data_IF_577597695852
#
_entry.id   IF_577597695852
#
_cell.length_a   1.000
_cell.length_b   1.000
_cell.length_c   1.000
_cell.angle_alpha   90.00
_cell.angle_beta   90.00
_cell.angle_gamma   90.00
#
_symmetry.space_group_name_H-M   'P 1'
#
loop_
_entity.id
_entity.type
_entity.pdbx_description
1 polymer ?
#
# COMPACT_ATOMS: atom_id res chain seq x y z
N UNK A 1 3.88 -12.44 -11.00
CA UNK A 1 5.65 -13.18 -10.61
C UNK A 1 5.26 -14.14 -11.66
N UNK A 2 4.98 -14.98 -11.01
CA UNK A 2 5.87 -16.61 -11.93
C UNK A 2 5.73 -16.81 -12.74
N UNK A 3 4.96 -16.48 -13.53
CA UNK A 3 4.29 -16.48 -15.23
C UNK A 3 5.30 -15.51 -16.26
N UNK A 4 5.80 -14.36 -15.44
CA UNK A 4 7.16 -13.43 -15.96
C UNK A 4 7.76 -14.02 -15.91
N UNK A 5 8.47 -14.63 -14.59
CA UNK A 5 9.82 -15.22 -14.40
C UNK A 5 9.94 -16.31 -15.08
N UNK A 6 8.75 -17.31 -15.65
CA UNK A 6 9.13 -17.82 -16.41
C UNK A 6 9.25 -18.06 -17.70
N UNK A 7 8.30 -17.43 -18.22
CA UNK A 7 8.47 -16.33 -19.19
C UNK A 7 10.27 -15.81 -19.62
N UNK A 8 10.95 -15.15 -18.61
CA UNK A 8 12.13 -15.01 -19.27
C UNK A 8 13.17 -15.60 -19.09
N UNK A 9 12.95 -17.27 -18.50
CA UNK A 9 13.58 -18.72 -18.05
C UNK A 9 13.33 -19.66 -19.71
N UNK A 10 12.10 -19.59 -20.35
CA UNK A 10 12.37 -20.17 -21.04
C UNK A 10 12.90 -19.59 -22.50
N UNK A 11 13.29 -17.96 -22.18
CA UNK A 11 14.06 -17.29 -23.16
C UNK A 11 15.43 -17.41 -23.22
N UNK A 12 15.85 -16.98 -21.73
CA UNK A 12 17.66 -17.09 -21.20
C UNK A 12 17.39 -18.01 -19.75
N UNK A 13 17.72 -19.55 -20.55
CA UNK A 13 17.94 -20.67 -19.42
C UNK A 13 18.94 -20.27 -18.05
N UNK A 14 20.16 -19.23 -18.39
CA UNK A 14 20.93 -18.38 -16.88
C UNK A 14 20.92 -17.07 -17.02
N UNK A 15 19.87 -16.47 -16.88
CA UNK A 15 19.25 -15.23 -16.74
C UNK A 15 18.77 -14.76 -15.07
N UNK A 16 18.35 -15.70 -14.56
CA UNK A 16 17.96 -15.94 -13.09
C UNK A 16 17.85 -16.65 -12.40
N UNK A 17 19.15 -17.33 -11.84
CA UNK A 17 19.56 -18.23 -10.86
C UNK A 17 18.08 -18.71 -9.45
N UNK A 18 17.94 -19.68 -9.52
CA UNK A 18 16.78 -20.39 -8.85
C UNK A 18 16.58 -19.14 -7.37
N UNK A 19 17.59 -19.33 -6.07
CA UNK A 19 17.75 -18.22 -5.19
C UNK A 19 16.84 -16.61 -5.85
N UNK A 20 17.69 -16.36 -6.83
CA UNK A 20 16.98 -14.74 -7.27
C UNK A 20 15.31 -14.95 -7.33
N UNK A 21 14.69 -16.24 -8.45
CA UNK A 21 13.69 -16.36 -8.80
C UNK A 21 12.38 -16.83 -7.92
N UNK A 22 12.66 -17.19 -6.07
CA UNK A 22 12.26 -17.52 -5.49
C UNK A 22 12.26 -16.21 -4.38
N UNK A 23 13.34 -15.88 -4.52
CA UNK A 23 13.11 -14.04 -3.73
C UNK A 23 12.35 -13.28 -4.41
N UNK A 24 12.86 -13.39 -5.75
CA UNK A 24 11.41 -12.34 -6.55
C UNK A 24 10.21 -12.72 -6.35
N UNK A 25 9.84 -14.00 -6.03
CA UNK A 25 8.20 -14.61 -6.22
C UNK A 25 7.70 -13.51 -4.58
N UNK A 26 8.47 -14.11 -3.49
CA UNK A 26 8.01 -13.70 -2.46
C UNK A 26 8.42 -12.17 -2.24
N UNK A 27 9.16 -11.06 -2.56
CA UNK A 27 9.14 -9.55 -2.56
C UNK A 27 7.89 -9.63 -3.49
N UNK A 28 7.29 -10.17 -4.45
CA UNK A 28 6.37 -9.50 -5.26
C UNK A 28 5.08 -10.57 -4.21
N UNK A 29 5.11 -11.13 -3.36
CA UNK A 29 4.13 -11.50 -2.89
C UNK A 29 3.92 -10.18 -1.22
N UNK A 30 5.08 -10.04 -0.67
CA UNK A 30 5.10 -9.33 0.11
C UNK A 30 5.33 -7.75 -0.15
N UNK A 31 5.56 -7.71 -1.20
CA UNK A 31 5.59 -5.61 -1.48
C UNK A 31 4.74 -5.29 -0.56
N UNK A 32 3.22 -5.38 -0.33
CA UNK A 32 2.40 -4.42 -0.11
C UNK A 32 2.06 -4.58 1.63
N UNK A 33 3.01 -5.98 2.24
CA UNK A 33 2.78 -6.30 3.56
C UNK A 33 2.66 -5.11 4.17
N UNK A 34 3.26 -4.12 4.22
CA UNK A 34 3.28 -3.02 5.08
C UNK A 34 1.60 -1.49 4.96
N UNK A 35 0.81 -1.95 3.94
CA UNK A 35 -0.54 -1.16 3.57
C UNK A 35 -1.34 -1.07 5.33
N UNK A 36 -1.93 0.27 5.79
CA UNK A 36 -2.18 0.44 6.80
C UNK A 36 -3.82 -0.50 6.41
N UNK A 37 -4.55 0.28 7.44
CA UNK A 37 -5.83 0.08 7.41
C UNK A 37 -6.41 1.09 6.15
N UNK A 38 -7.13 0.96 4.92
CA UNK A 38 -7.91 2.08 3.83
C UNK A 38 -6.11 2.80 3.02
N UNK A 39 -5.21 2.06 2.88
CA UNK A 39 -3.76 1.73 2.63
C UNK A 39 -3.25 3.47 2.83
N UNK A 40 -3.33 3.99 1.21
CA UNK A 40 -2.36 5.12 1.56
C UNK A 40 -3.03 6.54 2.07
N UNK A 41 -4.59 6.84 2.42
CA UNK A 41 -5.37 7.17 3.42
C UNK A 41 -4.59 7.40 4.67
N UNK A 42 -4.38 6.35 5.48
CA UNK A 42 -3.16 6.65 6.40
C UNK A 42 -1.89 7.60 6.28
N UNK A 43 -1.18 7.45 5.39
CA UNK A 43 -0.52 7.92 4.75
C UNK A 43 -0.40 9.41 4.69
N UNK A 44 -1.38 9.25 4.28
CA UNK A 44 -1.52 10.97 3.97
C UNK A 44 -2.65 11.80 4.88
N UNK A 45 -2.55 11.34 6.19
CA UNK A 45 -2.68 12.50 7.32
C UNK A 45 -1.33 13.14 7.80
N UNK A 46 -1.51 14.42 7.75
CA UNK A 46 -0.92 15.33 8.19
C UNK A 46 -1.39 15.21 9.72
N UNK A 47 0.11 14.31 10.43
CA UNK A 47 -0.14 14.81 12.15
C UNK A 47 0.50 15.77 12.64
N UNK A 48 1.05 16.45 12.14
CA UNK A 48 1.56 18.09 12.41
C UNK A 48 0.77 19.19 12.93
N UNK A 49 -0.37 19.03 11.66
CA UNK A 49 -1.58 20.43 11.80
C UNK A 49 -2.41 19.57 13.04
N UNK A 50 -2.63 17.96 13.13
CA UNK A 50 -3.35 17.65 14.25
C UNK A 50 -2.90 18.32 15.47
N UNK A 51 -1.56 17.77 15.45
CA UNK A 51 -0.87 18.64 17.04
C UNK A 51 -1.17 20.28 17.27
N UNK A 52 -1.26 21.17 16.23
CA UNK A 52 -0.94 22.44 16.25
C UNK A 52 -2.73 22.70 16.85
N UNK A 53 -3.79 22.05 16.79
CA UNK A 53 -5.08 22.08 17.12
C UNK A 53 -5.35 21.42 18.53
N UNK A 54 -4.34 20.99 19.06
CA UNK A 54 -4.14 20.01 21.09
C UNK A 54 -3.93 21.24 21.46
N UNK A 55 -2.39 21.55 21.17
CA UNK A 55 -2.19 22.68 21.82
C UNK A 55 -2.89 24.25 21.80
N UNK A 56 -3.83 24.47 20.96
CA UNK A 56 -4.60 25.87 21.21
C UNK A 56 -5.67 25.72 22.00
N UNK A 57 -6.03 24.13 22.56
CA UNK A 57 -7.15 23.99 23.34
C UNK A 57 -7.20 23.97 24.90
N UNK A 58 -5.96 23.59 24.82
CA UNK A 58 -4.95 23.30 26.16
C UNK A 58 -4.18 24.66 26.73
N UNK A 59 -4.42 25.16 27.74
CA UNK A 59 -3.45 26.24 28.48
C UNK A 59 -2.05 25.81 28.68
N UNK A 60 -1.18 26.65 28.30
CA UNK A 60 -0.19 26.89 29.03
C UNK A 60 0.55 25.44 29.54
N UNK A 61 1.09 24.19 28.45
CA UNK A 61 1.95 23.17 29.05
C UNK A 61 3.44 23.38 28.35
N UNK A 62 4.32 24.09 28.44
CA UNK A 62 5.54 23.74 27.88
C UNK A 62 6.24 22.72 28.06
N UNK A 63 5.25 21.39 27.83
CA UNK A 63 6.60 20.28 27.88
C UNK A 63 7.12 19.73 26.11
N UNK A 64 8.55 19.91 26.07
CA UNK A 64 9.42 19.30 24.96
C UNK A 64 9.39 18.34 24.67
N UNK A 65 7.91 17.78 24.14
CA UNK A 65 7.57 16.61 23.52
C UNK A 65 7.77 16.37 22.13
N UNK A 66 8.88 15.94 21.77
CA UNK A 66 9.44 16.08 20.15
C UNK A 66 7.90 15.38 19.53
N UNK A 67 7.93 16.30 18.44
CA UNK A 67 6.52 15.55 17.66
C UNK A 67 6.62 14.30 17.77
N UNK A 68 5.52 13.33 17.93
CA UNK A 68 5.26 11.83 17.94
C UNK A 68 5.40 11.64 16.37
N UNK A 69 6.60 10.44 16.38
CA UNK A 69 6.87 10.31 15.06
C UNK A 69 6.11 10.02 14.32
N UNK A 70 6.31 10.61 12.95
CA UNK A 70 4.75 10.31 11.56
C UNK A 70 4.54 8.78 11.70
N UNK A 71 3.40 8.16 11.54
CA UNK A 71 3.33 6.32 11.19
C UNK A 71 4.17 6.69 9.77
N UNK A 72 5.10 5.59 9.96
CA UNK A 72 6.40 5.23 8.97
C UNK A 72 5.55 4.89 7.27
N UNK A 73 5.75 5.24 6.04
CA UNK A 73 5.08 4.79 5.01
C UNK A 73 4.95 3.54 4.64
N UNK A 74 4.18 2.60 4.46
CA UNK A 74 4.29 1.39 3.73
C UNK A 74 4.85 0.45 3.22
N UNK A 75 6.38 1.39 2.78
CA UNK A 75 7.47 0.41 2.05
C UNK A 75 8.38 0.16 3.40
N UNK A 76 8.38 1.26 4.31
CA UNK A 76 9.12 0.91 5.23
C UNK A 76 8.95 0.30 6.85
N UNK A 77 7.22 0.56 6.39
CA UNK A 77 6.58 -0.71 7.51
C UNK A 77 6.69 -2.15 6.76
N UNK A 78 6.46 -2.11 6.16
CA UNK A 78 7.10 -3.75 5.03
C UNK A 78 8.22 -4.30 5.43
N UNK A 79 9.53 -3.14 5.35
CA UNK A 79 10.71 -3.72 5.86
C UNK A 79 10.19 -4.03 7.45
N UNK A 80 10.04 -3.50 8.06
CA UNK A 80 9.99 -3.84 9.20
C UNK A 80 9.39 -5.02 9.75
N UNK A 81 8.36 -5.48 9.68
CA UNK A 81 7.42 -6.19 9.28
C UNK A 81 8.15 -7.58 8.87
N UNK A 82 8.82 -7.71 7.62
CA UNK A 82 9.95 -8.68 7.08
C UNK A 82 11.09 -8.80 7.85
N UNK A 83 11.47 -7.96 8.54
CA UNK A 83 13.18 -7.98 8.57
C UNK A 83 13.09 -8.14 10.26
N UNK A 84 11.73 -7.72 11.07
CA UNK A 84 11.89 -7.47 12.40
C UNK A 84 10.71 -8.16 13.27
N UNK A 85 9.63 -8.60 12.69
CA UNK A 85 8.62 -9.62 13.06
C UNK A 85 8.65 -11.24 12.74
N UNK A 86 8.74 -12.04 13.81
CA UNK A 86 9.47 -13.37 14.30
C UNK A 86 8.52 -14.03 13.24
N UNK A 87 7.44 -14.14 13.19
CA UNK A 87 6.40 -14.99 12.42
C UNK A 87 6.69 -15.01 11.17
N UNK A 88 7.20 -13.76 10.46
CA UNK A 88 7.94 -13.73 8.60
C UNK A 88 9.16 -13.64 8.72
N UNK A 89 9.91 -13.40 9.57
CA UNK A 89 11.79 -13.30 9.65
C UNK A 89 11.98 -15.34 9.55
N UNK A 90 11.48 -15.82 10.74
CA UNK A 90 11.63 -17.12 10.78
C UNK A 90 11.10 -18.10 9.66
N UNK A 91 10.20 -17.60 8.86
CA UNK A 91 10.15 -18.99 7.79
C UNK A 91 10.74 -18.78 6.63
N UNK A 92 11.16 -16.77 6.37
CA UNK A 92 11.82 -16.97 5.13
C UNK A 92 13.58 -17.20 5.62
N UNK A 93 14.08 -17.47 6.89
CA UNK A 93 15.17 -18.07 7.73
C UNK A 93 15.31 -19.46 7.28
N UNK A 94 14.15 -20.08 7.54
CA UNK A 94 14.10 -21.53 7.55
C UNK A 94 14.35 -22.20 6.30
N UNK A 95 14.17 -21.38 5.06
CA UNK A 95 13.97 -21.34 3.41
C UNK A 95 15.45 -21.11 3.15
N UNK A 96 16.16 -20.76 4.22
CA UNK A 96 17.59 -20.16 3.43
C UNK A 96 17.70 -18.53 2.53
N UNK A 97 16.82 -17.95 3.29
CA UNK A 97 16.51 -16.62 2.68
C UNK A 97 16.74 -15.66 3.50
N UNK A 98 17.37 -14.46 3.17
CA UNK A 98 17.95 -13.91 4.11
C UNK A 98 16.61 -12.37 3.95
N UNK A 99 15.80 -12.02 4.78
CA UNK A 99 14.62 -11.04 5.16
C UNK A 99 15.32 -9.61 4.35
N UNK A 100 16.21 -9.23 4.80
CA UNK A 100 17.01 -8.01 4.18
C UNK A 100 17.10 -7.82 2.68
N UNK A 101 17.69 -9.26 1.82
CA UNK A 101 17.69 -9.11 0.87
C UNK A 101 15.83 -9.06 -0.23
N UNK A 102 14.94 -9.55 0.60
CA UNK A 102 13.56 -9.48 0.35
C UNK A 102 13.42 -7.91 0.35
N UNK A 103 13.64 -7.44 1.62
CA UNK A 103 13.55 -5.98 1.90
C UNK A 103 13.78 -5.06 0.66
N UNK A 104 14.91 -5.28 0.32
CA UNK A 104 16.08 -4.63 -0.63
C UNK A 104 15.54 -4.53 -1.88
N UNK A 105 14.96 -5.73 -2.24
CA UNK A 105 14.53 -6.13 -3.49
C UNK A 105 13.12 -5.43 -3.46
N UNK A 106 11.88 -5.43 -2.97
CA UNK A 106 10.69 -4.70 -2.80
C UNK A 106 11.10 -3.05 -3.04
N UNK A 107 12.24 -2.27 -2.01
CA UNK A 107 12.55 -0.99 -2.43
C UNK A 107 13.30 -0.88 -4.00
N UNK A 108 13.37 -1.34 -4.72
CA UNK A 108 14.58 -1.39 -5.63
C UNK A 108 16.00 -1.02 -5.48
N UNK A 109 16.50 -1.33 -4.53
CA UNK A 109 17.85 -1.11 -3.56
C UNK A 109 18.58 -1.88 -4.34
N UNK A 110 18.21 -3.74 -4.71
CA UNK A 110 18.82 -4.62 -5.33
C UNK A 110 18.85 -4.10 -6.69
N UNK A 111 20.55 -3.96 -7.48
CA UNK A 111 20.64 -4.11 -8.74
C UNK A 111 20.37 -5.33 -9.49
N UNK A 112 19.30 -6.08 -8.92
CA UNK A 112 18.40 -6.98 -9.28
C UNK A 112 18.13 -6.84 -10.93
N UNK A 113 18.45 -7.40 -11.85
CA UNK A 113 18.59 -7.51 -13.49
C UNK A 113 16.88 -7.38 -13.76
N UNK A 114 16.13 -7.53 -13.04
CA UNK A 114 14.52 -7.66 -12.86
C UNK A 114 13.32 -6.51 -12.16
N UNK A 115 13.88 -5.45 -12.51
CA UNK A 115 13.03 -4.39 -11.76
C UNK A 115 11.44 -4.62 -11.99
N UNK A 116 10.67 -5.73 -11.86
CA UNK A 116 9.67 -6.09 -12.20
C UNK A 116 8.55 -5.89 -10.81
N UNK A 117 9.13 -5.45 -10.24
CA UNK A 117 8.48 -4.92 -8.97
C UNK A 117 8.14 -3.36 -8.65
N UNK A 118 9.17 -2.80 -9.44
CA UNK A 118 9.15 -1.03 -9.48
C UNK A 118 9.82 -0.51 -11.02
N UNK A 119 9.01 -0.76 -11.65
CA UNK A 119 9.31 0.17 -12.93
C UNK A 119 7.48 0.37 -13.24
N UNK A 120 8.07 1.28 -14.49
CA UNK A 120 7.02 1.62 -15.80
C UNK A 120 5.88 0.22 -16.37
N UNK A 121 6.34 -0.83 -16.43
CA UNK A 121 6.15 -1.96 -16.52
C UNK A 121 6.09 -2.88 -14.97
N UNK A 122 5.71 -3.51 -13.96
CA UNK A 122 5.85 -3.75 -13.14
C UNK A 122 4.63 -5.20 -13.09
N UNK A 123 5.00 -6.39 -12.47
CA UNK A 123 3.99 -6.67 -12.07
C UNK A 123 2.94 -6.64 -11.48
N UNK A 124 2.70 -5.50 -10.60
CA UNK A 124 2.03 -5.21 -9.26
C UNK A 124 1.01 -4.16 -10.30
N UNK A 125 1.46 -3.51 -10.81
CA UNK A 125 0.62 -2.70 -12.10
C UNK A 125 -0.03 -3.50 -13.08
N UNK A 126 0.37 -4.69 -13.36
CA UNK A 126 0.00 -5.70 -14.22
C UNK A 126 -1.59 -6.48 -13.80
N UNK A 127 -1.05 -6.48 -12.46
CA UNK A 127 -2.02 -7.49 -11.09
C UNK A 127 -3.56 -6.01 -11.16
N UNK A 128 -2.87 -5.20 -10.30
CA UNK A 128 -3.69 -4.24 -9.82
C UNK A 128 -4.95 -3.69 -11.04
N UNK A 129 -4.31 -3.15 -12.45
CA UNK A 129 -5.00 -2.89 -13.53
C UNK A 129 -6.01 -3.83 -13.67
N UNK A 130 -5.92 -4.99 -14.18
CA UNK A 130 -6.83 -5.89 -14.07
C UNK A 130 -8.10 -6.29 -13.50
N UNK A 131 -7.48 -6.39 -12.22
CA UNK A 131 -8.42 -6.42 -10.70
C UNK A 131 -9.48 -5.72 -10.52
N UNK A 132 -8.71 -4.25 -10.56
CA UNK A 132 -9.86 -3.42 -10.30
C UNK A 132 -10.87 -3.14 -11.70
N UNK A 133 -10.34 -3.48 -12.92
CA UNK A 133 -10.90 -3.50 -13.84
C UNK A 133 -12.21 -4.27 -13.84
N UNK A 134 -11.98 -5.40 -13.26
CA UNK A 134 -12.77 -6.50 -13.01
C UNK A 134 -13.99 -6.60 -11.78
N UNK A 135 -13.43 -6.19 -10.47
CA UNK A 135 -14.19 -5.58 -9.50
C UNK A 135 -14.95 -4.46 -9.79
N UNK A 136 -14.56 -3.12 -10.22
CA UNK A 136 -15.55 -1.93 -10.59
C UNK A 136 -16.31 -1.90 -12.05
N UNK A 137 -16.08 -2.92 -12.74
CA UNK A 137 -17.03 -3.61 -14.01
C UNK A 137 -16.26 -2.28 -15.08
N UNK A 138 -15.56 -1.45 -15.01
CA UNK A 138 -15.25 -0.58 -15.48
C UNK A 138 -14.26 -1.78 -16.81
N UNK A 139 -14.36 -1.19 -18.10
CA UNK A 139 -13.70 -2.01 -18.93
C UNK A 139 -12.01 -1.35 -19.35
N UNK A 140 -11.65 -0.12 -18.63
CA UNK A 140 -10.38 0.44 -19.22
C UNK A 140 -8.84 -0.09 -18.18
N UNK A 141 -9.58 -1.23 -17.85
CA UNK A 141 -7.65 -1.73 -16.96
C UNK A 141 -8.10 -3.57 -17.60
N UNK A 142 -8.31 -3.59 -18.63
CA UNK A 142 -8.08 -4.35 -19.51
C UNK A 142 -6.92 -4.94 -20.46
N UNK A 143 -5.97 -5.84 -19.78
CA UNK A 143 -4.86 -5.69 -20.75
C UNK A 143 -4.91 -6.90 -21.18
N UNK A 144 -3.76 -6.72 -22.44
CA UNK A 144 -3.75 -8.36 -23.13
C UNK A 144 -2.68 -8.52 -22.30
N UNK A 145 -2.34 -9.12 -21.02
CA UNK A 145 -1.71 -9.56 -20.00
C UNK A 145 -1.06 -10.70 -20.64
N UNK A 146 -1.00 -12.06 -21.49
CA UNK A 146 -0.33 -13.01 -21.71
C UNK A 146 0.19 -12.02 -22.61
N UNK A 147 -0.31 -11.70 -23.98
CA UNK A 147 0.33 -11.46 -24.93
C UNK A 147 1.68 -10.52 -24.45
N UNK A 148 1.65 -9.11 -23.43
CA UNK A 148 2.29 -8.66 -22.45
C UNK A 148 3.91 -9.25 -22.11
N UNK A 149 3.11 -10.39 -21.54
CA UNK A 149 4.55 -11.83 -20.95
C UNK A 149 4.96 -12.39 -21.55
N UNK A 150 4.43 -12.42 -22.52
CA UNK A 150 4.97 -13.43 -23.75
C UNK A 150 5.85 -12.38 -24.33
N UNK A 151 5.93 -11.48 -24.79
CA UNK A 151 6.55 -10.66 -25.48
C UNK A 151 7.47 -9.53 -24.64
N UNK A 152 7.70 -10.28 -23.41
CA UNK A 152 8.72 -9.79 -22.27
C UNK A 152 10.33 -10.48 -22.56
N UNK A 153 11.27 -9.73 -23.09
CA UNK A 153 12.72 -9.63 -22.83
C UNK A 153 13.54 -9.22 -21.94
N UNK A 154 14.92 -10.01 -22.17
CA UNK A 154 15.64 -9.34 -21.27
C UNK A 154 17.17 -8.80 -22.47
N UNK A 155 17.65 -7.91 -22.06
CA UNK A 155 18.79 -7.54 -22.76
C UNK A 155 20.37 -8.23 -22.52
N UNK A 156 21.22 -7.94 -22.98
CA UNK A 156 22.51 -7.97 -22.48
C UNK A 156 22.68 -7.97 -21.58
N UNK A 157 22.40 -6.27 -21.44
CA UNK A 157 22.78 -5.41 -20.12
C UNK A 157 21.89 -6.08 -18.78
N UNK A 158 20.94 -6.77 -18.77
CA UNK A 158 19.92 -7.60 -17.95
C UNK A 158 19.40 -6.45 -17.53
N UNK A 159 18.27 -5.78 -18.35
CA UNK A 159 17.19 -4.88 -18.81
C UNK A 159 16.11 -5.74 -18.87
N UNK A 160 14.65 -5.36 -18.25
CA UNK A 160 13.57 -5.89 -18.38
C UNK A 160 12.99 -4.86 -20.09
N UNK A 161 12.84 -5.06 -21.15
CA UNK A 161 12.52 -5.02 -22.69
C UNK A 161 11.06 -5.39 -22.63
N UNK A 162 10.35 -4.98 -23.46
CA UNK A 162 8.96 -5.23 -24.65
C UNK A 162 9.70 -5.50 -25.70
N UNK A 163 9.50 -6.79 -26.81
CA UNK A 163 9.28 -6.46 -28.03
C UNK A 163 8.88 -5.78 -29.09
N UNK A 164 9.40 -5.01 -29.56
CA UNK A 164 8.15 -4.05 -30.75
C UNK A 164 7.37 -3.98 -30.99
N UNK A 165 6.99 -5.55 -31.45
CA UNK A 165 5.32 -5.98 -31.56
C UNK A 165 4.70 -6.27 -30.47
N UNK A 166 4.84 -6.17 -29.56
CA UNK A 166 3.68 -5.49 -28.38
C UNK A 166 3.47 -4.15 -28.14
N UNK A 167 4.36 -3.08 -28.93
CA UNK A 167 4.32 -1.54 -28.73
C UNK A 167 2.57 -1.21 -28.44
N UNK A 168 1.50 -1.83 -28.96
CA UNK A 168 0.00 -1.34 -29.06
C UNK A 168 -0.49 -2.25 -28.27
N UNK A 169 -0.19 -3.08 -27.19
CA UNK A 169 -0.40 -3.75 -25.97
C UNK A 169 0.15 -3.04 -24.91
N UNK A 170 1.33 -2.61 -24.81
CA UNK A 170 1.97 -1.20 -24.19
C UNK A 170 0.90 -0.29 -23.76
N UNK A 171 0.97 0.54 -25.10
CA UNK A 171 0.19 1.76 -25.71
C UNK A 171 -1.50 1.90 -24.59
N UNK A 172 -2.15 0.34 -24.88
CA UNK A 172 -3.14 0.23 -24.38
C UNK A 172 -3.18 0.11 -23.09
N UNK A 173 -2.30 -0.33 -22.45
CA UNK A 173 -1.93 -0.71 -21.07
C UNK A 173 -2.13 0.81 -20.36
N UNK A 174 -0.76 1.82 -20.87
CA UNK A 174 -0.76 2.99 -20.68
C UNK A 174 -1.66 3.70 -20.46
N UNK A 175 -2.67 3.60 -21.70
CA UNK A 175 -3.66 4.58 -22.26
C UNK A 175 -5.17 4.16 -20.96
N UNK A 176 -5.25 2.75 -20.71
CA UNK A 176 -6.25 2.37 -19.31
C UNK A 176 -5.51 2.36 -18.13
N UNK A 177 -4.47 2.88 -18.00
CA UNK A 177 -4.19 3.31 -16.85
C UNK A 177 -4.68 4.67 -16.67
N UNK A 178 -4.28 5.33 -17.51
CA UNK A 178 -4.79 7.00 -17.48
C UNK A 178 -6.17 7.07 -17.07
N UNK A 179 -7.28 6.26 -17.50
CA UNK A 179 -8.35 5.91 -17.59
C UNK A 179 -9.34 5.73 -16.20
N UNK A 180 -8.24 4.97 -15.83
CA UNK A 180 -8.63 4.09 -14.54
C UNK A 180 -8.43 4.88 -13.25
N UNK A 181 -7.12 5.60 -13.47
CA UNK A 181 -6.59 7.20 -12.53
C UNK A 181 -7.54 7.93 -12.65
N UNK A 182 -8.37 8.52 -13.68
CA UNK A 182 -9.64 9.71 -13.41
C UNK A 182 -10.88 9.16 -13.12
N UNK A 183 -10.99 7.69 -13.38
CA UNK A 183 -12.45 7.29 -13.33
C UNK A 183 -12.48 6.63 -12.06
N UNK A 184 -11.89 5.76 -11.33
CA UNK A 184 -10.98 5.07 -10.06
C UNK A 184 -11.03 5.77 -8.93
N UNK A 185 -9.49 6.07 -9.50
CA UNK A 185 -8.82 6.40 -8.53
C UNK A 185 -9.07 8.09 -8.10
N UNK A 186 -8.76 8.75 -8.89
CA UNK A 186 -9.18 9.95 -8.51
C UNK A 186 -10.88 10.50 -8.57
N UNK A 187 -11.46 9.47 -8.24
CA UNK A 187 -13.08 9.35 -8.48
C UNK A 187 -13.42 10.68 -7.30
N UNK A 188 -14.22 11.78 -7.68
CA UNK A 188 -14.54 12.64 -6.77
C UNK A 188 -15.26 11.97 -5.65
N UNK A 189 -16.18 10.88 -5.53
CA UNK A 189 -17.29 10.26 -4.09
C UNK A 189 -16.41 9.43 -3.31
N UNK A 190 -15.22 9.10 -4.06
CA UNK A 190 -13.92 8.29 -3.20
C UNK A 190 -13.52 9.32 -2.19
N UNK A 191 -12.73 10.23 -3.70
CA UNK A 191 -11.68 11.29 -2.48
C UNK A 191 -12.67 12.09 -1.40
N UNK A 192 -13.95 12.21 -1.47
CA UNK A 192 -14.86 12.87 -0.73
C UNK A 192 -15.08 12.08 0.90
N UNK A 193 -15.48 10.48 0.41
CA UNK A 193 -15.30 9.82 1.70
C UNK A 193 -13.46 9.53 1.84
N UNK A 194 -12.46 9.78 1.85
CA UNK A 194 -11.10 9.99 1.88
C UNK A 194 -11.02 11.00 3.07
N UNK A 195 -11.34 12.02 2.86
CA UNK A 195 -11.46 13.25 3.17
C UNK A 195 -12.17 13.02 4.57
N UNK A 196 -13.47 12.35 4.61
CA UNK A 196 -13.99 12.09 5.91
C UNK A 196 -13.46 11.37 6.65
N UNK A 197 -13.06 10.14 6.06
CA UNK A 197 -12.53 9.02 7.16
C UNK A 197 -11.20 9.82 7.53
N UNK A 198 -10.13 10.80 6.50
CA UNK A 198 -8.75 11.42 7.22
C UNK A 198 -9.60 12.26 8.44
N UNK A 199 -10.62 12.68 8.39
CA UNK A 199 -10.90 13.47 9.37
C UNK A 199 -11.12 12.66 10.80
N UNK A 200 -12.29 11.56 10.83
CA UNK A 200 -12.57 10.54 11.61
C UNK A 200 -10.86 10.46 12.19
N UNK A 201 -10.29 9.64 11.65
CA UNK A 201 -8.91 9.06 12.31
C UNK A 201 -8.42 10.35 12.87
N UNK A 202 -8.49 11.31 12.74
CA UNK A 202 -7.42 12.59 13.10
C UNK A 202 -8.07 12.33 14.62
N UNK A 203 -9.18 12.64 14.43
CA UNK A 203 -10.16 12.92 15.85
C UNK A 203 -10.00 11.83 16.42
N UNK A 204 -10.03 10.63 16.35
CA UNK A 204 -10.02 9.28 16.94
C UNK A 204 -8.42 9.33 17.77
N UNK A 205 -7.45 9.64 16.81
CA UNK A 205 -6.04 9.76 17.18
C UNK A 205 -6.23 10.97 18.40
N UNK A 206 -6.63 12.10 18.26
CA UNK A 206 -6.56 13.12 19.61
C UNK A 206 -7.10 12.46 20.84
N UNK A 207 -8.26 11.40 20.46
CA UNK A 207 -8.91 11.32 21.79
C UNK A 207 -8.36 10.12 22.26
N UNK A 208 -6.84 9.75 21.54
CA UNK A 208 -6.31 8.50 21.99
C UNK A 208 -6.66 7.16 21.77
N UNK A 209 -7.47 7.02 20.93
CA UNK A 209 -8.25 5.92 20.62
C UNK A 209 -7.72 4.85 19.27
N UNK A 210 -6.84 5.68 18.21
CA UNK A 210 -5.89 4.69 18.04
C UNK A 210 -4.28 4.73 18.05
N UNK A 211 -3.29 4.07 17.71
CA UNK A 211 -2.23 4.13 17.53
C UNK A 211 -1.34 6.20 17.87
N UNK A 212 -0.72 6.19 19.43
CA UNK A 212 -0.50 7.73 18.82
C UNK A 212 0.73 8.01 18.16
N UNK A 213 1.54 6.88 18.28
CA UNK A 213 3.19 7.54 17.09
C UNK A 213 3.31 6.33 16.85
N UNK A 214 3.79 6.87 15.28
CA UNK A 214 4.80 5.82 14.68
C UNK A 214 5.36 4.95 15.19
N UNK A 215 6.32 5.40 16.37
CA UNK A 215 7.05 4.23 17.09
C UNK A 215 6.16 3.06 17.49
N UNK A 216 4.97 3.62 17.96
CA UNK A 216 4.06 2.74 18.94
C UNK A 216 3.54 1.40 17.26
N UNK A 217 3.34 2.30 16.10
CA UNK A 217 3.33 1.50 14.87
C UNK A 217 4.54 0.42 14.74
N UNK A 218 5.17 0.67 14.54
CA UNK A 218 7.20 0.26 14.58
C UNK A 218 7.36 -0.76 15.57
N UNK A 219 6.35 -0.79 17.05
CA UNK A 219 7.03 -1.83 17.91
C UNK A 219 6.08 -3.00 17.89
N UNK A 220 4.42 -2.52 17.24
CA UNK A 220 3.36 -3.44 17.12
C UNK A 220 3.44 -4.45 15.96
N UNK A 221 4.03 -3.64 14.83
CA UNK A 221 4.66 -4.57 13.68
C UNK A 221 6.09 -5.22 14.07
N UNK A 222 6.79 -4.84 14.76
CA UNK A 222 7.91 -5.77 15.27
C UNK A 222 8.11 -7.04 15.81
N UNK A 223 6.63 -6.60 16.96
CA UNK A 223 6.24 -7.57 18.27
C UNK A 223 5.80 -8.64 17.74
N UNK A 224 5.91 -10.11 18.33
CA UNK A 224 5.11 -11.04 18.06
C UNK A 224 3.91 -11.36 19.03
N UNK A 225 2.81 -10.27 18.32
CA UNK A 225 1.47 -10.12 18.97
C UNK A 225 0.65 -9.59 17.57
N UNK A 226 -0.61 -9.85 18.07
CA UNK A 226 -1.89 -9.85 17.42
C UNK A 226 -2.39 -8.71 16.87
N UNK A 227 -1.52 -7.56 17.57
CA UNK A 227 -1.64 -6.38 17.49
C UNK A 227 -1.69 -6.04 15.69
N UNK A 228 -1.00 -5.86 15.45
CA UNK A 228 -0.48 -5.47 14.22
C UNK A 228 -1.72 -5.83 12.99
N UNK A 229 -1.66 -7.60 13.22
CA UNK A 229 -2.61 -8.02 12.13
C UNK A 229 -4.31 -7.49 12.52
N UNK A 230 -3.95 -7.39 13.95
CA UNK A 230 -5.84 -6.83 14.06
C UNK A 230 -6.28 -5.52 13.70
N UNK A 231 -4.99 -4.74 13.18
CA UNK A 231 -5.01 -3.18 12.71
C UNK A 231 -5.09 -3.09 11.41
N UNK A 232 -6.42 -3.88 11.04
CA UNK A 232 -6.65 -3.89 9.70
C UNK A 232 -8.40 -2.85 9.38
N UNK A 233 -8.99 -2.92 8.23
CA UNK A 233 -10.07 -1.88 7.82
C UNK A 233 -11.39 -2.43 8.81
N UNK A 234 -11.29 -3.42 9.43
CA UNK A 234 -12.41 -3.84 10.45
C UNK A 234 -12.31 -3.60 11.68
N UNK A 235 -11.05 -2.98 11.98
CA UNK A 235 -10.04 -1.87 13.16
C UNK A 235 -11.06 -0.41 13.62
N UNK A 236 -10.68 -0.06 12.25
CA UNK A 236 -11.62 1.22 11.94
C UNK A 236 -13.05 1.37 12.02
N UNK A 237 -13.54 0.45 11.57
CA UNK A 237 -14.82 0.15 10.40
C UNK A 237 -15.69 0.18 12.32
N UNK A 238 -15.19 -0.92 13.22
CA UNK A 238 -15.80 -1.11 14.84
C UNK A 238 -15.49 0.27 15.13
N UNK A 239 -14.21 0.70 15.32
CA UNK A 239 -14.61 2.12 15.64
C UNK A 239 -15.41 3.30 15.70
N UNK A 240 -15.37 3.55 13.96
CA UNK A 240 -16.70 4.55 13.13
C UNK A 240 -17.69 3.38 14.22
N UNK A 241 -18.18 2.51 14.04
CA UNK A 241 -19.39 2.20 14.31
C UNK A 241 -19.96 2.69 15.79
N UNK A 242 -18.94 2.22 16.80
CA UNK A 242 -18.85 2.76 17.89
C UNK A 242 -19.36 4.70 18.51
N UNK A 243 -18.72 5.10 17.65
CA UNK A 243 -18.25 6.51 17.55
C UNK A 243 -19.73 7.03 16.35
N UNK A 244 -20.66 6.51 15.66
CA UNK A 244 -21.38 6.69 15.21
C UNK A 244 -22.53 7.24 16.11
N UNK A 245 -22.80 5.60 16.78
CA UNK A 245 -23.70 5.50 17.97
C UNK A 245 -23.73 6.78 18.88
N UNK A 246 -22.51 6.99 19.59
CA UNK A 246 -21.70 7.62 21.13
C UNK A 246 -22.26 8.96 20.19
N UNK A 247 -23.21 10.00 20.86
CA UNK A 247 -22.98 11.42 20.90
C UNK A 247 -22.81 12.43 21.85
N UNK A 248 -21.75 11.72 22.01
CA UNK A 248 -20.59 12.63 23.12
C UNK A 248 -19.81 13.60 22.25
N UNK A 249 -19.62 13.36 21.19
CA UNK A 249 -18.69 14.08 20.20
C UNK A 249 -19.54 13.93 19.06
N UNK A 250 -20.70 15.02 19.13
CA UNK A 250 -21.50 15.45 17.93
C UNK A 250 -21.27 15.34 16.52
N UNK A 251 -19.56 15.89 16.50
CA UNK A 251 -19.44 16.06 14.89
C UNK A 251 -18.30 14.77 14.48
N UNK A 252 -17.66 14.05 15.78
CA UNK A 252 -17.35 12.67 15.12
C UNK A 252 -18.47 11.82 15.01
N UNK A 253 -19.51 12.11 15.73
CA UNK A 253 -20.47 10.78 15.15
C UNK A 253 -21.34 11.60 14.21
N UNK A 254 -21.34 12.27 13.93
CA UNK A 254 -21.90 12.75 12.45
C UNK A 254 -21.18 12.58 11.42
N UNK A 255 -20.02 12.71 11.55
CA UNK A 255 -18.88 11.97 10.00
C UNK A 255 -18.84 10.87 10.26
N UNK A 256 -18.71 9.96 11.02
CA UNK A 256 -18.73 8.44 11.51
C UNK A 256 -20.51 8.17 10.46
N UNK A 257 -21.64 8.84 10.99
CA UNK A 257 -23.09 8.44 10.81
C UNK A 257 -23.02 8.31 9.06
N UNK A 258 -22.62 9.38 8.89
CA UNK A 258 -22.18 10.04 7.35
C UNK A 258 -21.84 9.02 6.49
N UNK A 259 -19.94 8.48 6.88
CA UNK A 259 -19.92 7.35 6.32
C UNK A 259 -20.76 5.89 6.62
N UNK A 260 -21.04 5.73 7.85
CA UNK A 260 -21.85 4.76 7.54
C UNK A 260 -23.31 4.59 6.53
N UNK A 261 -23.98 5.68 6.56
CA UNK A 261 -25.11 5.91 5.46
C UNK A 261 -25.13 5.84 4.08
N UNK A 262 -23.49 6.00 3.98
CA UNK A 262 -23.20 6.57 2.73
C UNK A 262 -23.40 8.17 1.88
N UNK A 263 -22.92 8.92 2.94
CA UNK A 263 -23.54 10.55 2.76
C UNK A 263 -22.04 11.30 2.61
N UNK A 264 -21.01 11.30 1.62
CA UNK A 264 -19.95 11.61 1.57
C UNK A 264 -20.37 13.77 1.42
N UNK A 265 -19.69 14.52 1.47
CA UNK A 265 -19.43 15.94 1.59
C UNK A 265 -20.03 15.93 0.64
N UNK A 266 -20.80 17.05 -0.10
CA UNK A 266 -20.44 17.96 -1.36
C UNK A 266 -19.28 18.56 -1.80
N UNK A 267 -19.14 18.05 -2.92
CA UNK A 267 -17.60 18.82 -3.54
C UNK A 267 -18.18 19.81 -4.03
N UNK A 268 -17.72 21.13 -4.28
CA UNK A 268 -17.20 21.92 -4.93
C UNK A 268 -16.23 22.00 -5.59
N UNK A 269 -16.26 22.55 -6.71
CA UNK A 269 -15.26 22.57 -7.89
C UNK A 269 -15.40 23.54 -8.79
#
# INVERSE_FOLDING_TARGET
>A
MTRILESFRSKNKDAVPDDHFQNLRIAALLHDIGHYPYSHLMERIDWNSAQKYITKKGQDKEESASPPKEYPKHDKLGEIVITRRKDIREKLEVCNIDPRDIAALIKGQHQSILNLLNASLDADRLDYLVRDSLNTGLPYGKVDLNYIVNNLELTDEKEVVVRAKAKSSIEHMLMGRYFMFNTVYMHKTVFAFEEMIRKIVRRLWEKGKIYKSGQEIEQIASEDSRKFLDFHDGYLDKLIDHYADNKRDKELAALCTAVKLRQPPKLVY
#
